data_IF_353620189496
#
_entry.id   IF_353620189496
#
_cell.length_a   1.000
_cell.length_b   1.000
_cell.length_c   1.000
_cell.angle_alpha   90.00
_cell.angle_beta   90.00
_cell.angle_gamma   90.00
#
_symmetry.space_group_name_H-M   'P 1'
#
loop_
_entity.id
_entity.type
_entity.pdbx_description
1 polymer ?
#
# COMPACT_ATOMS: atom_id res chain seq x y z
N UNK A 1 5.94 24.93 0.25
CA UNK A 1 5.10 24.43 0.83
C UNK A 1 6.02 23.62 2.24
N UNK A 2 5.36 24.37 3.23
CA UNK A 2 6.54 24.22 4.24
C UNK A 2 6.57 22.67 4.52
N UNK A 3 7.69 22.01 4.94
CA UNK A 3 7.84 20.65 5.35
C UNK A 3 6.53 19.97 6.58
N UNK A 4 6.06 19.17 6.73
CA UNK A 4 4.98 18.49 7.99
C UNK A 4 6.11 18.71 8.95
N UNK A 5 7.60 18.45 8.88
CA UNK A 5 8.47 18.91 9.97
C UNK A 5 7.75 19.93 10.63
N UNK A 6 8.53 21.12 9.84
CA UNK A 6 7.84 22.12 10.21
C UNK A 6 6.76 22.79 11.06
N UNK A 7 5.67 22.03 10.46
CA UNK A 7 4.50 22.47 11.15
C UNK A 7 4.59 21.77 12.19
N UNK A 8 4.96 20.38 12.58
CA UNK A 8 4.73 19.48 13.63
C UNK A 8 5.77 20.29 14.60
N UNK A 9 6.85 20.86 14.56
CA UNK A 9 7.57 21.57 15.45
C UNK A 9 7.12 22.86 15.64
N UNK A 10 6.56 23.80 14.96
CA UNK A 10 6.28 25.23 15.26
C UNK A 10 4.93 25.24 16.12
N UNK A 11 3.79 24.45 15.92
CA UNK A 11 2.47 24.18 16.22
C UNK A 11 2.54 23.20 17.47
N UNK A 12 3.19 22.66 18.04
CA UNK A 12 3.26 21.87 19.16
C UNK A 12 2.03 20.60 18.94
N UNK A 13 2.33 19.95 17.69
CA UNK A 13 1.07 18.99 17.25
C UNK A 13 2.06 17.89 18.18
N UNK A 14 0.90 16.98 18.32
CA UNK A 14 1.00 15.95 19.14
C UNK A 14 0.94 14.94 18.25
N UNK A 15 1.54 13.60 18.82
CA UNK A 15 1.80 12.39 17.42
C UNK A 15 0.93 10.93 18.56
N UNK A 16 0.71 10.17 17.98
CA UNK A 16 -0.08 8.92 18.82
C UNK A 16 0.22 7.81 17.64
N UNK A 17 1.05 7.05 18.26
CA UNK A 17 0.67 5.65 17.32
C UNK A 17 0.45 4.53 18.22
N UNK A 18 -0.78 4.02 18.45
CA UNK A 18 -1.63 3.72 19.05
C UNK A 18 -1.95 2.02 18.26
N UNK A 19 -1.12 0.96 19.26
CA UNK A 19 -0.94 -0.40 18.61
C UNK A 19 -2.51 -0.68 19.07
N UNK A 20 -3.55 -1.65 18.46
CA UNK A 20 -4.70 -1.72 18.32
C UNK A 20 -4.15 -3.28 18.95
N UNK A 21 -4.98 -3.67 20.24
CA UNK A 21 -5.10 -5.01 20.85
C UNK A 21 -6.04 -5.89 19.64
N UNK A 22 -5.66 -7.06 19.65
CA UNK A 22 -5.99 -8.13 18.66
C UNK A 22 -7.95 -7.96 19.03
N UNK A 23 -8.77 -7.80 18.54
CA UNK A 23 -10.07 -7.60 18.67
C UNK A 23 -10.63 -7.29 17.23
N UNK A 24 -9.92 -7.37 16.44
CA UNK A 24 -10.05 -7.44 14.36
C UNK A 24 -8.92 -8.79 14.24
N UNK A 25 -9.26 -9.94 14.43
CA UNK A 25 -8.69 -11.01 13.86
C UNK A 25 -9.12 -11.14 12.61
N UNK A 26 -10.17 -10.70 12.08
CA UNK A 26 -10.22 -10.68 10.52
C UNK A 26 -10.16 -9.16 9.81
N UNK A 27 -9.11 -8.45 10.19
CA UNK A 27 -8.60 -7.18 9.24
C UNK A 27 -7.44 -7.87 8.60
N UNK A 28 -7.55 -8.49 8.07
CA UNK A 28 -6.67 -9.06 6.72
C UNK A 28 -5.29 -8.17 6.21
N UNK A 29 -4.34 -8.49 6.72
CA UNK A 29 -3.34 -7.78 6.25
C UNK A 29 -3.21 -7.28 4.78
N UNK A 30 -2.67 -6.06 4.37
CA UNK A 30 -2.95 -5.83 2.82
C UNK A 30 -2.30 -6.61 2.33
N UNK A 31 -2.76 -6.59 1.22
CA UNK A 31 -1.84 -7.81 -0.20
C UNK A 31 -0.31 -7.71 0.00
N UNK A 32 -0.13 -6.10 -0.46
CA UNK A 32 1.56 -5.74 -0.38
C UNK A 32 1.97 -6.36 0.95
N UNK A 33 1.74 -6.15 2.21
CA UNK A 33 2.85 -6.76 3.46
C UNK A 33 3.13 -8.20 3.55
N UNK A 34 2.32 -9.28 2.62
CA UNK A 34 3.01 -10.28 2.09
C UNK A 34 3.86 -10.23 1.49
N UNK A 35 4.44 -9.43 0.75
CA UNK A 35 5.00 -8.82 -0.39
C UNK A 35 7.14 -10.20 0.66
N UNK A 36 7.07 -9.82 1.57
CA UNK A 36 7.92 -10.16 2.49
C UNK A 36 8.32 -11.10 3.51
N UNK A 37 9.07 -11.62 4.06
CA UNK A 37 9.31 -12.89 4.52
C UNK A 37 8.65 -13.09 6.27
N UNK A 38 8.17 -12.14 7.15
CA UNK A 38 7.20 -12.20 8.00
C UNK A 38 5.84 -11.36 8.12
N UNK A 39 4.89 -12.65 7.67
CA UNK A 39 3.76 -11.88 7.44
C UNK A 39 2.85 -11.28 8.53
N UNK A 40 3.68 -11.00 9.43
CA UNK A 40 3.06 -10.34 11.01
C UNK A 40 2.76 -8.75 10.67
N UNK A 41 2.39 -8.24 10.07
CA UNK A 41 2.45 -6.90 10.33
C UNK A 41 1.66 -6.13 11.21
N UNK A 42 1.69 -6.17 12.51
CA UNK A 42 1.22 -5.66 13.56
C UNK A 42 0.21 -4.41 13.09
N UNK A 43 -1.51 -4.68 13.16
CA UNK A 43 -1.70 -3.11 12.68
C UNK A 43 -1.95 -1.76 14.02
N UNK A 44 -1.89 -0.78 13.88
CA UNK A 44 -1.66 0.33 13.96
C UNK A 44 -2.57 1.34 14.02
N UNK A 45 -3.17 2.09 14.49
CA UNK A 45 -3.62 3.39 14.34
C UNK A 45 -3.01 4.72 14.40
N UNK A 46 -2.77 4.91 13.72
CA UNK A 46 -1.78 6.71 13.78
C UNK A 46 -2.67 7.84 14.02
N UNK A 47 -2.71 8.38 15.15
CA UNK A 47 -3.19 9.69 14.98
C UNK A 47 -2.44 11.09 15.13
N UNK A 48 -2.54 12.13 14.38
CA UNK A 48 -2.19 13.44 14.50
C UNK A 48 -3.08 14.24 14.65
N UNK A 49 -2.89 14.86 16.99
CA UNK A 49 -3.45 15.81 17.56
C UNK A 49 -2.76 17.16 17.44
N UNK A 50 -3.41 18.30 17.50
CA UNK A 50 -3.80 19.50 18.18
C UNK A 50 -4.40 19.78 19.56
N UNK A 51 -3.68 20.08 20.28
CA UNK A 51 -4.44 19.62 21.82
C UNK A 51 -4.99 18.57 22.05
N UNK A 52 -6.27 18.35 22.33
CA UNK A 52 -7.49 17.68 22.55
C UNK A 52 -7.98 17.62 21.34
N UNK A 53 -7.93 18.08 20.22
CA UNK A 53 -8.81 17.79 18.47
C UNK A 53 -7.72 16.85 17.96
N UNK A 54 -8.55 15.63 17.10
CA UNK A 54 -7.84 15.20 16.40
C UNK A 54 -7.45 15.39 15.25
N UNK A 55 -6.54 15.80 14.14
CA UNK A 55 -6.56 16.65 13.04
C UNK A 55 -6.33 15.54 12.11
N UNK A 56 -6.20 14.51 12.45
CA UNK A 56 -5.52 12.87 11.18
C UNK A 56 -5.96 12.31 12.28
N UNK A 57 -6.67 10.94 11.22
CA UNK A 57 -6.01 9.68 12.20
C UNK A 57 -6.43 8.61 11.14
N UNK A 58 -5.28 7.54 10.72
CA UNK A 58 -5.80 6.35 9.54
C UNK A 58 -5.17 4.93 10.67
N UNK A 59 -5.25 4.01 9.90
CA UNK A 59 -4.58 2.55 10.27
C UNK A 59 -3.56 2.98 9.56
N UNK A 60 -2.50 2.29 10.33
CA UNK A 60 -0.90 2.07 9.72
C UNK A 60 -0.70 0.77 10.23
N UNK A 61 0.65 0.45 9.34
CA UNK A 61 1.48 -1.11 9.86
C UNK A 61 2.56 -0.84 10.14
N UNK A 62 3.24 -1.71 10.74
CA UNK A 62 4.44 -1.95 10.82
C UNK A 62 5.05 -3.01 9.78
N UNK A 63 5.70 -2.02 8.86
CA UNK A 63 6.59 -3.06 8.01
C UNK A 63 7.55 -3.86 8.01
N UNK A 64 8.01 -4.87 8.33
CA UNK A 64 9.45 -5.36 9.42
C UNK A 64 10.79 -5.27 8.38
N UNK A 65 10.22 -5.42 6.99
CA UNK A 65 11.70 -5.18 6.23
C UNK A 65 11.84 -3.72 5.72
N UNK A 66 11.27 -3.00 6.02
CA UNK A 66 11.27 -1.33 6.11
C UNK A 66 11.35 -0.92 7.00
N UNK A 67 11.23 -1.62 8.27
CA UNK A 67 11.50 -1.42 9.40
C UNK A 67 10.79 -0.34 9.96
N UNK A 68 9.71 -0.02 9.25
CA UNK A 68 9.00 1.01 9.08
C UNK A 68 7.83 1.37 9.55
N UNK A 69 7.07 2.01 10.02
CA UNK A 69 5.82 2.62 10.31
C UNK A 69 5.29 3.29 8.89
N UNK A 70 3.93 2.57 7.91
CA UNK A 70 3.47 3.27 7.09
C UNK A 70 2.24 3.20 6.84
N UNK A 71 1.81 4.53 6.79
CA UNK A 71 0.11 4.76 6.58
C UNK A 71 -0.43 4.00 5.53
N UNK A 72 -1.63 3.48 6.13
CA UNK A 72 -2.22 2.36 4.79
C UNK A 72 -2.77 2.66 3.66
N UNK A 73 -2.27 2.25 2.24
CA UNK A 73 -2.63 2.96 1.05
C UNK A 73 -4.18 3.09 1.08
N UNK A 74 -4.36 3.96 -0.13
CA UNK A 74 -5.81 3.81 -0.34
C UNK A 74 -6.24 2.52 -1.06
N UNK A 75 -7.66 1.74 -1.42
CA UNK A 75 -7.62 0.96 -2.49
C UNK A 75 -8.68 1.35 -3.10
N UNK A 76 -8.81 0.17 -4.17
CA UNK A 76 -9.52 0.80 -5.52
C UNK A 76 -9.81 -1.11 -6.09
N UNK A 77 -11.23 -1.03 -6.89
CA UNK A 77 -11.37 -2.30 -7.86
C UNK A 77 -10.79 -2.23 -9.16
N UNK A 78 -10.87 -3.27 -9.58
CA UNK A 78 -10.81 -3.40 -11.25
C UNK A 78 -12.03 -4.29 -12.09
N UNK A 79 -12.23 -4.10 -12.81
CA UNK A 79 -13.29 -5.35 -13.36
C UNK A 79 -12.39 -6.39 -14.37
N UNK A 80 -11.51 -7.03 -13.99
CA UNK A 80 -10.94 -8.16 -14.55
C UNK A 80 -11.45 -9.48 -14.39
N UNK A 81 -11.66 -9.76 -13.05
CA UNK A 81 -11.88 -10.79 -12.28
C UNK A 81 -13.32 -11.40 -12.21
N UNK A 82 -14.16 -12.40 -12.18
CA UNK A 82 -15.77 -12.43 -11.97
C UNK A 82 -15.57 -12.53 -10.27
N UNK A 83 -16.10 -11.80 -9.46
CA UNK A 83 -16.47 -11.91 -7.93
C UNK A 83 -16.92 -13.33 -7.72
N UNK A 84 -17.11 -14.07 -8.32
CA UNK A 84 -17.33 -15.47 -7.86
C UNK A 84 -16.34 -16.90 -7.10
N UNK A 85 -15.07 -16.45 -6.77
CA UNK A 85 -13.72 -17.11 -6.79
C UNK A 85 -12.57 -16.37 -6.37
N UNK A 86 -11.68 -17.64 -5.98
CA UNK A 86 -10.80 -17.08 -4.78
C UNK A 86 -9.54 -16.31 -5.86
N UNK A 87 -10.14 -14.92 -6.07
CA UNK A 87 -9.74 -14.13 -6.89
C UNK A 87 -10.13 -12.62 -6.16
N UNK A 88 -9.23 -11.40 -6.12
CA UNK A 88 -8.90 -10.07 -6.08
C UNK A 88 -9.49 -9.60 -7.14
N UNK A 89 -9.99 -8.21 -7.08
CA UNK A 89 -9.85 -7.27 -8.20
C UNK A 89 -9.40 -5.90 -7.63
N UNK A 90 -8.97 -6.01 -6.34
CA UNK A 90 -8.76 -4.81 -5.86
C UNK A 90 -6.95 -4.80 -5.62
N UNK A 91 -6.43 -3.78 -5.97
CA UNK A 91 -5.65 -2.86 -5.75
C UNK A 91 -5.52 -1.80 -4.69
N UNK A 92 -4.21 -1.61 -4.42
CA UNK A 92 -3.37 -0.42 -3.16
C UNK A 92 -2.81 0.88 -4.00
N UNK A 93 -3.26 1.51 -3.60
CA UNK A 93 -2.45 2.78 -4.66
C UNK A 93 -2.30 4.00 -3.45
N UNK A 94 -0.93 4.57 -3.63
CA UNK A 94 -1.48 5.84 -2.83
C UNK A 94 -1.82 7.29 -4.27
N UNK A 95 -1.92 8.52 -3.75
CA UNK A 95 -1.60 9.53 -4.51
C UNK A 95 -0.18 9.95 -4.11
N UNK A 96 0.82 10.79 -5.09
CA UNK A 96 2.21 11.38 -4.96
C UNK A 96 1.93 11.91 -4.09
N UNK A 97 1.18 13.39 -4.20
CA UNK A 97 1.24 14.01 -2.62
C UNK A 97 0.44 13.90 -1.68
N UNK A 98 0.13 12.64 -1.54
CA UNK A 98 -1.03 12.34 -0.38
C UNK A 98 -0.72 12.27 0.95
N UNK A 99 -1.06 12.73 2.13
CA UNK A 99 -0.50 13.24 3.38
C UNK A 99 -0.28 11.87 4.07
N UNK A 100 -0.64 10.98 3.14
CA UNK A 100 0.06 9.20 3.25
C UNK A 100 1.45 9.04 3.45
N UNK A 101 1.50 9.41 2.43
CA UNK A 101 3.27 9.37 2.29
C UNK A 101 3.98 10.54 2.77
N UNK A 102 3.58 11.28 3.35
CA UNK A 102 4.39 12.62 3.67
C UNK A 102 4.60 12.38 5.14
N UNK A 103 3.25 11.91 5.49
CA UNK A 103 3.37 11.14 7.10
C UNK A 103 3.63 10.00 7.30
N UNK A 104 3.78 8.73 6.46
CA UNK A 104 4.74 7.79 6.58
C UNK A 104 6.27 7.80 6.58
N UNK A 105 6.82 8.85 5.32
CA UNK A 105 8.06 9.35 5.62
C UNK A 105 8.67 10.13 6.61
N UNK A 106 7.62 10.64 7.28
CA UNK A 106 7.92 11.99 8.55
C UNK A 106 8.19 10.56 9.91
N UNK A 107 7.26 9.51 9.75
CA UNK A 107 7.25 8.37 10.73
C UNK A 107 8.30 7.76 10.71
N UNK A 108 9.23 7.39 9.53
CA UNK A 108 9.96 6.81 9.51
C UNK A 108 11.23 7.41 9.89
N UNK A 109 11.32 8.59 9.46
CA UNK A 109 12.51 9.66 9.79
C UNK A 109 12.66 9.96 11.37
N UNK A 110 11.65 10.07 11.61
CA UNK A 110 11.61 10.29 13.56
C UNK A 110 11.53 9.22 14.63
N UNK A 111 11.66 7.83 13.72
CA UNK A 111 12.02 7.05 14.64
C UNK A 111 13.01 6.24 13.99
N UNK A 112 14.14 6.66 13.43
CA UNK A 112 15.01 6.53 12.43
C UNK A 112 15.21 5.29 12.12
N UNK A 113 14.03 5.06 11.56
CA UNK A 113 13.65 3.44 10.31
C UNK A 113 13.91 3.05 9.03
N UNK A 114 14.62 4.84 8.34
CA UNK A 114 14.79 4.91 7.51
C UNK A 114 15.76 6.01 7.16
N UNK A 115 16.86 5.74 7.82
CA UNK A 115 17.96 6.95 7.75
C UNK A 115 18.46 6.90 5.79
N UNK A 116 18.54 6.23 4.72
CA UNK A 116 19.16 5.61 3.66
C UNK A 116 17.70 6.16 2.40
N UNK A 117 16.58 6.27 3.00
CA UNK A 117 15.64 6.30 1.84
C UNK A 117 14.93 5.25 1.22
N UNK A 118 16.19 4.10 1.67
CA UNK A 118 16.19 2.81 0.58
C UNK A 118 14.62 1.99 1.06
N UNK A 119 14.17 1.68 2.21
CA UNK A 119 13.24 1.15 2.79
C UNK A 119 12.19 1.32 1.84
N UNK A 120 12.15 2.85 2.38
CA UNK A 120 10.54 3.45 1.14
C UNK A 120 10.88 3.63 -0.04
N UNK A 121 11.51 3.56 -0.21
CA UNK A 121 11.44 3.49 -2.11
C UNK A 121 11.38 1.67 -2.73
N UNK A 122 11.69 0.90 -1.67
CA UNK A 122 11.56 -0.26 -1.84
C UNK A 122 9.92 -0.88 -1.65
N UNK A 123 9.30 -0.08 -0.54
CA UNK A 123 7.88 -0.04 -0.27
C UNK A 123 7.01 0.69 -1.34
N UNK A 124 7.66 1.56 -1.96
CA UNK A 124 6.82 2.08 -3.07
C UNK A 124 7.06 1.57 -4.23
N UNK A 125 8.13 0.81 -4.38
CA UNK A 125 8.31 -0.19 -6.27
C UNK A 125 7.25 -0.83 -5.87
N UNK A 126 6.33 -1.59 -5.28
CA UNK A 126 5.52 -2.15 -4.95
C UNK A 126 3.89 -1.89 -4.72
N UNK A 127 3.70 -0.69 -4.83
CA UNK A 127 2.53 -0.07 -4.73
C UNK A 127 2.34 1.24 -5.53
N UNK A 128 1.07 1.20 -6.55
CA UNK A 128 1.19 2.19 -7.86
C UNK A 128 0.96 3.68 -7.05
N UNK A 129 1.20 4.56 -7.64
CA UNK A 129 1.57 5.80 -6.84
C UNK A 129 1.00 6.28 -8.79
N UNK A 130 -0.27 7.44 -8.44
CA UNK A 130 -0.59 8.18 -9.09
C UNK A 130 -0.36 9.35 -8.55
N UNK A 131 -0.69 10.72 -10.01
CA UNK A 131 -0.43 11.54 -10.06
C UNK A 131 -1.50 12.51 -9.33
N UNK A 132 -2.64 11.83 -9.49
CA UNK A 132 -3.90 12.65 -9.10
C UNK A 132 -4.99 11.62 -9.03
N UNK A 133 -6.35 11.67 -8.95
CA UNK A 133 -7.89 10.53 -9.07
C UNK A 133 -7.63 10.65 -10.45
N UNK A 134 -7.68 11.56 -11.31
CA UNK A 134 -8.05 11.47 -12.43
C UNK A 134 -7.00 10.67 -13.72
N UNK A 135 -5.96 10.65 -13.43
CA UNK A 135 -4.27 9.44 -13.58
C UNK A 135 -5.00 8.61 -13.17
N UNK A 136 -5.64 8.02 -12.07
CA UNK A 136 -5.97 6.48 -11.27
C UNK A 136 -7.07 6.08 -12.28
N UNK A 137 -8.43 6.99 -12.41
CA UNK A 137 -9.62 7.00 -12.99
C UNK A 137 -9.48 6.55 -14.38
N UNK A 138 -8.75 7.51 -14.87
CA UNK A 138 -7.74 7.67 -16.25
C UNK A 138 -7.29 5.91 -16.68
N UNK A 139 -6.38 5.29 -15.77
CA UNK A 139 -5.80 3.90 -16.40
C UNK A 139 -6.47 3.02 -15.85
N UNK A 140 -7.36 2.83 -14.62
CA UNK A 140 -8.64 1.93 -14.30
C UNK A 140 -9.76 2.11 -15.56
N UNK A 141 -9.70 3.23 -16.06
CA UNK A 141 -10.63 3.00 -17.56
C UNK A 141 -10.10 2.65 -18.68
N UNK A 142 -8.74 2.34 -18.67
CA UNK A 142 -7.70 1.93 -19.93
C UNK A 142 -7.87 -0.11 -19.68
N UNK A 143 -7.62 -0.08 -18.31
CA UNK A 143 -7.70 -1.50 -17.87
C UNK A 143 -8.92 -2.12 -18.06
N UNK A 144 -10.01 -1.69 -17.69
CA UNK A 144 -11.73 -2.08 -17.75
C UNK A 144 -12.19 -1.98 -19.18
N UNK A 145 -11.33 -1.15 -19.87
CA UNK A 145 -11.83 -1.85 -21.29
C UNK A 145 -11.78 -3.10 -21.80
N UNK A 146 -10.55 -3.43 -21.42
CA UNK A 146 -10.05 -4.61 -22.12
C UNK A 146 -9.61 -5.82 -21.01
N UNK A 147 -10.99 -6.38 -20.13
CA UNK A 147 -10.54 -7.06 -19.26
C UNK A 147 -9.99 -8.79 -19.29
N UNK A 148 -10.11 -9.19 -20.77
CA UNK A 148 -9.40 -10.13 -21.24
C UNK A 148 -7.91 -10.39 -21.16
N UNK A 149 -7.45 -9.08 -21.67
CA UNK A 149 -6.35 -8.82 -21.92
C UNK A 149 -5.43 -8.36 -20.68
N UNK A 150 -6.20 -7.71 -19.63
CA UNK A 150 -5.39 -7.20 -18.64
C UNK A 150 -5.54 -9.11 -17.61
N UNK A 151 -6.40 -9.66 -17.58
CA UNK A 151 -6.40 -10.86 -16.97
C UNK A 151 -4.94 -11.65 -17.45
N UNK A 152 -4.64 -11.17 -18.80
CA UNK A 152 -3.51 -11.91 -19.24
C UNK A 152 -2.20 -11.33 -18.73
N UNK A 153 -2.14 -10.52 -18.64
CA UNK A 153 -0.92 -9.57 -17.86
C UNK A 153 -0.96 -9.54 -16.87
N UNK A 154 -2.21 -10.13 -16.07
CA UNK A 154 -1.97 -10.57 -14.23
C UNK A 154 -1.37 -11.57 -13.95
N UNK A 155 -1.87 -12.51 -14.84
CA UNK A 155 -1.46 -14.22 -14.90
C UNK A 155 0.45 -13.66 -15.46
N UNK A 156 0.73 -13.25 -16.30
CA UNK A 156 2.08 -13.25 -16.38
C UNK A 156 2.71 -12.86 -15.60
N UNK A 157 2.24 -11.82 -14.65
CA UNK A 157 2.69 -10.84 -13.84
C UNK A 157 3.13 -11.42 -12.68
N UNK A 158 2.36 -12.85 -12.35
CA UNK A 158 2.54 -13.55 -11.49
C UNK A 158 3.59 -14.46 -11.35
N UNK A 159 3.90 -14.64 -12.02
CA UNK A 159 5.74 -15.36 -12.20
C UNK A 159 6.81 -14.41 -12.33
N UNK A 160 6.49 -12.92 -12.05
CA UNK A 160 7.55 -11.98 -11.42
C UNK A 160 7.31 -11.29 -9.86
N UNK A 161 6.29 -12.27 -9.63
CA UNK A 161 6.42 -12.13 -8.13
C UNK A 161 6.38 -13.40 -7.42
N UNK A 162 7.57 -12.84 -6.38
CA UNK A 162 7.94 -13.87 -5.30
C UNK A 162 7.49 -13.81 -3.79
N UNK A 163 6.95 -15.02 -3.38
CA UNK A 163 6.20 -15.09 -1.60
C UNK A 163 7.12 -15.99 -0.83
N UNK A 164 7.31 -15.86 0.08
CA UNK A 164 8.14 -16.69 0.80
C UNK A 164 7.43 -17.74 1.54
N UNK A 165 6.76 -19.11 1.29
CA UNK A 165 6.21 -19.60 1.68
C UNK A 165 6.48 -19.86 2.94
N UNK A 166 7.50 -20.01 3.44
CA UNK A 166 8.22 -20.94 4.54
C UNK A 166 7.77 -20.10 6.13
N UNK A 167 7.17 -18.82 6.24
CA UNK A 167 7.34 -18.08 6.81
C UNK A 167 5.59 -17.59 7.27
N UNK A 168 4.63 -17.52 6.28
CA UNK A 168 3.47 -16.86 6.25
C UNK A 168 2.55 -17.56 6.81
N UNK A 169 2.51 -18.86 7.34
CA UNK A 169 1.52 -19.67 7.35
C UNK A 169 0.16 -19.77 6.76
N UNK A 170 0.51 -19.49 4.93
CA UNK A 170 -0.52 -19.53 4.23
C UNK A 170 -0.79 -20.68 3.70
N UNK A 171 -2.24 -20.74 3.45
CA UNK A 171 -2.94 -22.27 2.70
C UNK A 171 -2.63 -22.20 1.55
N UNK A 172 -2.73 -23.13 0.42
CA UNK A 172 -2.58 -22.50 -0.74
C UNK A 172 -3.36 -21.78 -1.50
N UNK A 173 -4.84 -21.59 -1.04
CA UNK A 173 -5.53 -20.53 -1.49
C UNK A 173 -5.72 -19.84 -1.37
N UNK A 174 -5.10 -19.25 -0.34
CA UNK A 174 -4.42 -18.02 0.61
C UNK A 174 -2.81 -17.50 -0.09
N UNK A 175 -2.50 -18.49 -0.61
CA UNK A 175 -1.11 -17.84 -1.49
C UNK A 175 -1.42 -17.20 -2.60
N UNK A 176 -2.30 -18.47 -3.05
CA UNK A 176 -3.09 -17.92 -4.77
C UNK A 176 -3.82 -16.77 -5.13
N UNK A 177 -4.38 -16.07 -3.83
CA UNK A 177 -5.28 -15.25 -3.92
C UNK A 177 -4.07 -13.85 -3.27
N UNK A 178 -3.40 -14.10 -2.85
CA UNK A 178 -1.91 -12.87 -2.81
C UNK A 178 -1.39 -12.82 -3.80
N UNK A 179 -0.68 -13.82 -4.26
CA UNK A 179 0.14 -13.74 -5.57
C UNK A 179 -0.35 -13.21 -6.46
N UNK A 180 -1.95 -13.24 -6.72
CA UNK A 180 -2.50 -12.53 -7.50
C UNK A 180 -2.83 -11.54 -7.52
N UNK A 181 -3.06 -10.54 -6.41
CA UNK A 181 -3.03 -9.51 -6.26
C UNK A 181 -1.59 -8.80 -5.90
N UNK A 182 -0.72 -9.13 -5.58
CA UNK A 182 0.56 -8.82 -6.08
C UNK A 182 0.80 -8.42 -7.33
N UNK A 183 0.29 -9.49 -8.27
CA UNK A 183 0.48 -9.48 -9.92
C UNK A 183 -0.73 -8.01 -10.20
N UNK A 184 -1.22 -8.35 -9.39
CA UNK A 184 -2.62 -7.01 -10.23
C UNK A 184 -1.84 -5.69 -9.73
N UNK A 185 -1.07 -5.49 -8.44
CA UNK A 185 -0.37 -4.32 -8.54
C UNK A 185 0.74 -3.91 -9.18
N UNK A 186 1.42 -5.13 -9.89
CA UNK A 186 2.70 -5.03 -10.79
C UNK A 186 2.04 -4.41 -12.12
N UNK A 187 0.77 -5.40 -12.55
CA UNK A 187 0.21 -4.65 -13.77
C UNK A 187 -0.34 -3.54 -13.79
N UNK A 188 -0.95 -2.96 -12.77
CA UNK A 188 -1.10 -1.39 -12.69
C UNK A 188 0.14 -0.62 -12.70
N UNK A 189 1.08 -1.39 -11.72
CA UNK A 189 1.87 0.11 -11.88
C UNK A 189 2.42 -0.24 -13.03
N UNK A 190 2.97 -1.06 -14.16
CA UNK A 190 3.27 -0.87 -15.98
C UNK A 190 2.09 -0.40 -16.72
N UNK A 191 0.95 -0.33 -16.29
CA UNK A 191 -0.46 1.02 -17.03
C UNK A 191 -0.03 1.91 -16.81
N UNK A 192 0.10 2.75 -15.31
CA UNK A 192 1.00 3.68 -15.40
C UNK A 192 1.66 3.99 -15.96
N UNK A 193 2.63 3.19 -15.93
CA UNK A 193 3.75 3.78 -16.86
C UNK A 193 3.90 4.13 -18.24
N UNK A 194 3.24 3.14 -19.04
CA UNK A 194 2.77 3.15 -20.45
C UNK A 194 1.54 4.70 -20.59
N UNK A 195 0.59 4.47 -19.70
CA UNK A 195 -0.17 5.93 -19.61
C UNK A 195 0.79 7.41 -19.55
N UNK A 196 1.82 6.98 -18.76
CA UNK A 196 2.35 8.53 -18.61
C UNK A 196 3.52 8.57 -20.49
N UNK A 197 3.47 7.47 -20.87
CA UNK A 197 4.26 7.67 -22.16
C UNK A 197 3.59 8.40 -23.15
N UNK A 198 2.26 8.04 -23.51
CA UNK A 198 1.17 8.67 -23.75
C UNK A 198 0.97 10.12 -23.70
N UNK A 199 1.44 11.00 -22.55
CA UNK A 199 1.11 12.02 -22.46
C UNK A 199 2.17 12.89 -22.42
#
# INVERSE_FOLDING_TARGET
>A
MNSLLELIKEHEIDFEVIRLKHNDEDAQPPNFSFIHINGRSSLLKVCVKYHSTILYWDNARYVDETGGIVIYPSDSSLNVFDFRGHYTNLFNYYIYDSIKIQLSLFLMKIMNLDSEGRRWERHLSYVPIFLGEDEMQAVKSLINRHPNQAKEIVNSCKENVSITRTNTNLNEEEYEFVKQDLATNLMVINKIKEYRETI
#
